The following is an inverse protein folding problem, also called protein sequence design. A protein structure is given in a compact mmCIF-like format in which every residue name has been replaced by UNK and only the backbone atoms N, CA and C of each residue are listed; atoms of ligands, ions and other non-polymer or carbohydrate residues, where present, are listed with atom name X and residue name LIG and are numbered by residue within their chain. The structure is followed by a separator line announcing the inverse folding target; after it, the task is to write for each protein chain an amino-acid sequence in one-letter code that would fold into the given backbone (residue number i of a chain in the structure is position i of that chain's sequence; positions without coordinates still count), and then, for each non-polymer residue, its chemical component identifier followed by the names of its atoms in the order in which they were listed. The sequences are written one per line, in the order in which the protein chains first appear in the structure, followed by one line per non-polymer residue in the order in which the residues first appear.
data_IF_648549408791
#
_entry.id   IF_648549408791
#
_cell.length_a   1.000
_cell.length_b   1.000
_cell.length_c   1.000
_cell.angle_alpha   90.00
_cell.angle_beta   90.00
_cell.angle_gamma   90.00
#
_symmetry.space_group_name_H-M   'P 1'
#
loop_
_entity.id
_entity.type
_entity.pdbx_description
1 polymer ?
#
# COMPACT_ATOMS: atom_id res chain seq x y z
N UNK A 1 -16.79 36.38 -23.29
CA UNK A 1 -16.37 37.37 -23.94
C UNK A 1 -14.98 36.30 -23.97
N UNK A 2 -14.96 35.95 -25.35
CA UNK A 2 -14.20 36.39 -26.27
C UNK A 2 -12.68 36.12 -26.23
N UNK A 3 -11.68 35.76 -26.95
CA UNK A 3 -11.88 35.18 -28.32
C UNK A 3 -10.65 34.05 -28.66
N UNK A 4 -10.62 32.80 -29.42
CA UNK A 4 -9.91 33.01 -30.69
C UNK A 4 -8.70 33.14 -30.76
N UNK A 5 -7.96 32.31 -31.54
CA UNK A 5 -6.91 32.27 -32.54
C UNK A 5 -6.51 30.98 -32.81
N UNK A 6 -7.92 30.32 -33.80
CA UNK A 6 -7.36 29.74 -35.09
C UNK A 6 -5.62 30.09 -35.69
N UNK A 7 -5.02 28.92 -36.35
CA UNK A 7 -4.60 28.68 -37.91
C UNK A 7 -3.00 28.71 -37.75
N UNK A 8 -2.83 27.30 -39.06
CA UNK A 8 -2.63 27.30 -40.23
C UNK A 8 -2.32 26.26 -40.50
N UNK A 9 -2.89 25.53 -41.38
CA UNK A 9 -2.21 24.40 -42.55
C UNK A 9 -1.34 24.30 -43.33
N UNK A 10 -0.60 24.00 -43.60
CA UNK A 10 0.35 23.84 -44.46
C UNK A 10 0.59 22.37 -45.45
N UNK A 11 -0.42 22.03 -46.16
CA UNK A 11 -0.44 21.01 -47.01
C UNK A 11 1.26 20.98 -48.03
N UNK A 12 1.83 19.87 -47.55
CA UNK A 12 3.74 19.72 -48.06
C UNK A 12 3.18 18.26 -49.16
N UNK A 13 2.60 18.06 -49.61
CA UNK A 13 2.92 16.92 -50.68
C UNK A 13 4.41 16.13 -51.37
N UNK A 14 4.92 15.47 -50.47
CA UNK A 14 6.11 15.34 -50.97
C UNK A 14 6.15 13.46 -51.77
N UNK A 15 5.92 13.79 -52.70
CA UNK A 15 6.36 12.24 -53.41
C UNK A 15 7.60 11.72 -52.89
N UNK A 16 7.27 10.25 -52.02
CA UNK A 16 8.82 9.94 -52.20
C UNK A 16 8.27 8.39 -52.76
N UNK A 17 9.52 8.42 -54.09
CA UNK A 17 9.50 7.09 -54.25
C UNK A 17 10.09 6.10 -52.86
N UNK A 18 9.27 4.87 -53.59
CA UNK A 18 9.72 3.32 -52.92
C UNK A 18 10.63 2.76 -53.43
N UNK A 19 11.64 3.03 -53.02
CA UNK A 19 12.60 2.37 -53.63
C UNK A 19 12.43 1.02 -52.87
N UNK A 20 12.02 -0.05 -53.18
CA UNK A 20 12.17 -1.23 -52.99
C UNK A 20 13.30 -2.39 -53.18
N UNK A 21 13.82 -2.16 -51.65
CA UNK A 21 14.92 -3.04 -51.31
C UNK A 21 14.66 -4.49 -51.11
N UNK A 22 15.52 -5.13 -51.99
CA UNK A 22 15.54 -6.67 -51.73
C UNK A 22 15.66 -7.26 -50.60
N UNK A 23 14.27 -7.25 -49.97
CA UNK A 23 14.53 -8.14 -49.13
C UNK A 23 15.53 -9.91 -48.93
N UNK A 24 16.55 -9.49 -48.58
CA UNK A 24 17.51 -10.99 -48.54
C UNK A 24 16.72 -11.71 -47.34
N UNK A 25 16.11 -12.73 -48.00
CA UNK A 25 15.80 -13.71 -47.13
C UNK A 25 16.83 -14.32 -46.43
N UNK A 26 17.71 -13.73 -45.10
CA UNK A 26 18.45 -14.66 -44.09
C UNK A 26 17.64 -15.83 -44.01
N UNK A 27 18.61 -16.32 -44.88
CA UNK A 27 19.07 -18.11 -44.56
C UNK A 27 19.06 -18.56 -43.35
N UNK A 28 18.04 -18.99 -42.34
CA UNK A 28 17.63 -19.57 -41.58
C UNK A 28 18.60 -20.51 -41.55
N UNK A 29 19.64 -20.74 -41.44
CA UNK A 29 20.69 -22.24 -41.27
C UNK A 29 19.77 -22.75 -40.38
N UNK A 30 19.05 -23.81 -40.40
CA UNK A 30 18.83 -24.42 -38.94
C UNK A 30 19.78 -25.14 -38.59
N UNK A 31 20.47 -24.58 -37.40
CA UNK A 31 21.62 -25.28 -36.65
C UNK A 31 20.28 -25.61 -35.62
N UNK A 32 20.97 -27.17 -35.86
CA UNK A 32 19.94 -28.25 -35.16
C UNK A 32 20.51 -28.10 -33.78
N UNK A 33 19.76 -27.55 -33.07
CA UNK A 33 19.81 -27.19 -31.83
C UNK A 33 19.00 -28.40 -31.33
N UNK A 34 19.62 -29.00 -30.54
CA UNK A 34 19.34 -30.21 -29.74
C UNK A 34 19.24 -29.46 -28.08
N UNK A 35 17.74 -30.05 -27.58
CA UNK A 35 17.46 -29.28 -26.17
C UNK A 35 17.63 -30.66 -25.19
N UNK A 36 17.63 -30.04 -23.75
CA UNK A 36 17.77 -31.27 -23.13
C UNK A 36 16.85 -30.64 -21.98
N UNK A 37 15.85 -31.60 -21.50
CA UNK A 37 15.07 -31.02 -20.30
C UNK A 37 14.94 -32.18 -19.35
N UNK A 38 14.34 -32.19 -18.35
CA UNK A 38 13.90 -32.95 -16.89
C UNK A 38 12.58 -33.39 -16.55
N UNK A 39 11.91 -34.49 -17.02
CA UNK A 39 10.19 -34.63 -16.98
C UNK A 39 9.83 -33.81 -15.11
N UNK A 40 8.79 -34.77 -14.65
CA UNK A 40 8.10 -34.83 -13.57
C UNK A 40 8.55 -35.57 -12.91
N UNK A 41 9.49 -36.50 -13.12
CA UNK A 41 9.45 -38.22 -12.90
C UNK A 41 10.94 -38.16 -12.30
N UNK A 42 11.45 -36.88 -12.86
CA UNK A 42 12.90 -36.54 -12.63
C UNK A 42 14.38 -36.93 -13.72
N UNK A 43 13.46 -37.63 -14.80
CA UNK A 43 14.49 -38.34 -16.54
C UNK A 43 14.69 -37.58 -17.24
N UNK A 44 15.74 -37.73 -17.16
CA UNK A 44 16.83 -36.56 -18.52
C UNK A 44 15.83 -36.99 -19.73
N UNK A 45 15.58 -35.97 -20.70
CA UNK A 45 15.19 -36.19 -21.93
C UNK A 45 15.98 -35.03 -23.18
N UNK A 46 15.83 -35.49 -24.28
CA UNK A 46 16.92 -35.17 -25.48
C UNK A 46 15.89 -35.24 -26.18
N UNK A 47 15.68 -33.78 -27.44
CA UNK A 47 14.98 -33.97 -28.73
C UNK A 47 15.18 -32.38 -29.12
N UNK A 48 15.06 -32.11 -30.17
CA UNK A 48 14.87 -31.33 -31.42
C UNK A 48 14.24 -30.33 -31.00
N UNK A 49 12.98 -30.40 -30.48
CA UNK A 49 12.01 -29.55 -30.02
C UNK A 49 11.34 -30.27 -28.45
N UNK A 50 11.31 -29.24 -27.35
CA UNK A 50 10.53 -29.25 -26.01
C UNK A 50 9.16 -29.23 -26.16
N UNK A 51 8.59 -30.54 -25.79
CA UNK A 51 6.86 -30.76 -25.54
C UNK A 51 6.48 -29.40 -24.81
N UNK A 52 5.14 -28.63 -24.96
CA UNK A 52 4.29 -27.37 -24.29
C UNK A 52 4.39 -27.37 -22.96
N UNK A 53 4.19 -28.80 -22.49
CA UNK A 53 4.09 -29.26 -21.20
C UNK A 53 5.27 -28.66 -20.42
N UNK A 54 6.78 -28.59 -21.23
CA UNK A 54 7.48 -28.61 -20.30
C UNK A 54 8.63 -27.56 -20.83
N UNK A 55 7.91 -26.80 -21.58
CA UNK A 55 8.48 -25.58 -22.14
C UNK A 55 8.72 -24.11 -21.23
N UNK A 56 8.51 -24.07 -20.20
CA UNK A 56 8.24 -23.41 -18.81
C UNK A 56 9.21 -23.79 -17.83
N UNK A 57 9.90 -25.50 -18.26
CA UNK A 57 11.00 -25.88 -17.22
C UNK A 57 12.11 -25.64 -17.68
N UNK A 58 13.57 -25.71 -16.87
CA UNK A 58 14.46 -25.74 -17.17
C UNK A 58 15.47 -26.43 -18.46
N UNK A 59 15.61 -26.22 -19.23
CA UNK A 59 15.93 -26.74 -20.69
C UNK A 59 17.42 -26.03 -21.06
N UNK A 60 17.96 -27.11 -21.33
CA UNK A 60 19.67 -26.76 -22.01
C UNK A 60 19.32 -26.98 -23.42
N UNK A 61 20.54 -26.25 -24.29
CA UNK A 61 20.45 -26.02 -25.26
C UNK A 61 21.95 -26.66 -25.96
N UNK A 62 22.25 -27.71 -26.35
CA UNK A 62 22.93 -28.55 -26.94
C UNK A 62 23.44 -28.16 -28.33
N UNK A 63 24.74 -28.13 -28.77
CA UNK A 63 25.30 -28.00 -29.85
C UNK A 63 25.40 -29.61 -30.79
N UNK A 64 25.51 -29.82 -31.90
CA UNK A 64 25.43 -30.77 -32.83
C UNK A 64 26.24 -31.82 -32.33
N UNK A 65 27.88 -31.63 -31.41
CA UNK A 65 28.70 -32.37 -30.48
C UNK A 65 27.93 -32.64 -29.28
N UNK A 66 26.58 -32.51 -28.41
CA UNK A 66 25.44 -32.56 -27.70
C UNK A 66 26.29 -31.84 -26.29
N UNK A 67 27.34 -30.59 -26.63
CA UNK A 67 27.78 -29.70 -25.44
C UNK A 67 27.14 -29.10 -25.37
N UNK A 68 26.40 -28.71 -24.12
CA UNK A 68 26.21 -27.44 -23.75
C UNK A 68 26.20 -25.98 -23.95
N UNK A 69 25.64 -25.39 -24.96
CA UNK A 69 26.02 -23.95 -25.42
C UNK A 69 24.87 -22.76 -24.69
N UNK A 70 23.88 -23.18 -24.17
CA UNK A 70 22.97 -22.27 -23.06
C UNK A 70 22.18 -23.37 -22.74
N UNK A 71 22.30 -22.29 -21.06
CA UNK A 71 20.94 -23.07 -20.77
C UNK A 71 19.55 -21.61 -20.11
N UNK A 72 18.61 -22.46 -20.04
CA UNK A 72 17.48 -21.71 -20.34
C UNK A 72 17.00 -21.75 -18.89
N UNK A 73 17.00 -21.32 -17.62
CA UNK A 73 16.41 -21.62 -16.50
C UNK A 73 14.87 -21.63 -16.94
N UNK A 74 13.99 -22.66 -15.74
CA UNK A 74 12.80 -22.53 -15.53
C UNK A 74 12.16 -20.87 -15.06
N UNK A 75 10.94 -20.75 -16.00
CA UNK A 75 10.31 -19.57 -15.94
C UNK A 75 9.41 -19.81 -14.69
N UNK A 76 9.88 -18.64 -13.44
CA UNK A 76 9.15 -18.61 -12.63
C UNK A 76 8.12 -18.57 -12.12
N UNK A 77 7.02 -19.55 -11.67
CA UNK A 77 5.40 -19.76 -11.79
C UNK A 77 4.70 -18.19 -11.30
N UNK A 78 3.58 -17.79 -11.34
CA UNK A 78 2.96 -16.32 -11.37
C UNK A 78 3.12 -16.28 -9.39
N UNK A 79 3.26 -17.21 -9.01
CA UNK A 79 3.39 -17.06 -7.47
C UNK A 79 5.12 -16.74 -7.04
N UNK A 80 5.73 -17.38 -7.63
CA UNK A 80 7.24 -17.05 -7.33
C UNK A 80 7.84 -15.90 -7.44
N UNK A 81 7.14 -14.82 -8.85
CA UNK A 81 7.40 -14.11 -9.90
C UNK A 81 6.32 -13.29 -8.75
N UNK A 82 5.42 -12.97 -7.98
CA UNK A 82 4.51 -12.24 -7.41
C UNK A 82 5.06 -12.11 -5.98
N UNK A 83 5.85 -13.07 -5.18
CA UNK A 83 7.20 -13.26 -4.24
C UNK A 83 8.01 -12.23 -4.71
N UNK A 84 8.93 -12.54 -5.60
CA UNK A 84 10.23 -11.40 -5.95
C UNK A 84 9.80 -10.35 -5.91
N UNK A 85 8.79 -9.70 -6.82
CA UNK A 85 8.24 -8.66 -6.87
C UNK A 85 8.03 -7.89 -5.53
N UNK A 86 7.29 -8.41 -4.47
CA UNK A 86 6.96 -8.21 -2.81
C UNK A 86 8.14 -7.81 -2.10
N UNK A 87 9.38 -8.92 -2.82
CA UNK A 87 10.84 -8.72 -2.22
C UNK A 87 11.56 -7.72 -2.47
N UNK A 88 11.60 -7.55 -3.65
CA UNK A 88 12.08 -6.13 -4.92
C UNK A 88 11.85 -5.06 -3.68
N UNK A 89 10.25 -5.15 -4.18
CA UNK A 89 9.63 -3.73 -3.56
C UNK A 89 9.57 -3.39 -2.08
N UNK A 90 9.88 -4.63 -1.31
CA UNK A 90 10.45 -4.21 0.74
C UNK A 90 11.70 -3.98 0.27
N UNK A 91 12.76 -3.75 -0.56
CA UNK A 91 13.71 -3.69 -0.91
C UNK A 91 14.23 -2.31 -0.76
N UNK A 92 13.19 -1.98 -2.05
CA UNK A 92 13.36 -0.61 -2.42
C UNK A 92 12.70 0.29 -1.36
N UNK A 93 11.68 0.05 -1.00
CA UNK A 93 11.05 0.93 -0.17
C UNK A 93 11.56 1.20 1.27
N UNK A 94 12.29 0.31 2.00
CA UNK A 94 13.43 0.63 2.70
C UNK A 94 14.46 1.10 2.77
N UNK A 95 15.04 0.62 1.64
CA UNK A 95 16.33 1.94 0.65
C UNK A 95 15.81 3.21 0.70
N UNK A 96 14.53 3.43 0.41
CA UNK A 96 13.64 5.45 0.30
C UNK A 96 13.77 5.58 1.72
N UNK A 97 13.43 4.79 2.33
CA UNK A 97 13.06 4.95 3.90
C UNK A 97 14.47 5.59 4.61
N UNK A 98 15.55 4.53 4.57
CA UNK A 98 16.69 4.93 4.64
C UNK A 98 17.17 6.29 4.48
N UNK A 99 17.22 6.49 2.96
CA UNK A 99 17.23 7.87 2.35
C UNK A 99 16.71 9.21 3.44
N UNK A 100 15.05 8.93 3.04
CA UNK A 100 14.40 9.60 3.65
C UNK A 100 15.12 10.18 5.23
N UNK A 101 15.10 9.38 5.73
CA UNK A 101 15.72 9.69 7.22
C UNK A 101 16.93 10.17 7.20
N UNK A 102 18.19 9.73 6.26
CA UNK A 102 19.33 10.52 6.23
C UNK A 102 19.46 11.89 5.79
N UNK A 103 18.27 12.08 4.73
CA UNK A 103 18.29 13.25 4.44
C UNK A 103 17.05 14.24 4.99
N UNK A 104 16.69 14.10 5.89
CA UNK A 104 15.59 14.42 6.56
C UNK A 104 16.09 15.23 7.79
N UNK A 105 16.74 14.32 8.54
CA UNK A 105 16.79 14.08 9.75
C UNK A 105 18.31 14.78 9.68
N UNK A 106 18.84 15.48 11.22
CA UNK A 106 20.58 15.89 11.07
C UNK A 106 21.14 14.60 12.49
N UNK A 107 20.22 14.78 13.30
CA UNK A 107 20.42 13.60 14.71
C UNK A 107 19.23 13.36 14.91
N UNK A 108 19.46 12.18 15.94
CA UNK A 108 17.98 11.45 16.69
C UNK A 108 17.36 12.58 17.64
N UNK A 109 17.96 13.66 18.11
CA UNK A 109 17.38 14.68 19.20
C UNK A 109 16.12 15.43 17.68
N UNK A 110 16.32 15.33 16.51
CA UNK A 110 14.95 16.53 15.31
C UNK A 110 14.53 15.48 15.35
N UNK A 111 14.56 13.69 15.20
CA UNK A 111 13.33 12.78 15.24
C UNK A 111 12.44 13.07 16.60
N UNK A 112 12.83 13.07 17.62
CA UNK A 112 12.59 12.60 18.98
C UNK A 112 11.46 14.14 19.10
N UNK A 113 12.39 15.36 18.63
CA UNK A 113 11.51 16.60 18.77
C UNK A 113 10.47 16.34 17.88
N UNK A 114 10.60 15.94 16.72
CA UNK A 114 9.16 16.24 15.92
C UNK A 114 8.49 15.11 16.67
N UNK A 115 8.05 14.20 16.82
CA UNK A 115 7.38 12.85 17.70
C UNK A 115 6.97 13.38 18.97
N UNK A 116 7.48 14.03 19.59
CA UNK A 116 7.05 14.70 20.73
C UNK A 116 6.20 16.12 20.34
N UNK A 117 6.49 17.04 19.35
CA UNK A 117 5.29 17.85 18.57
C UNK A 117 4.34 17.32 18.04
N UNK A 118 4.38 16.31 17.67
CA UNK A 118 3.45 15.55 16.83
C UNK A 118 2.61 15.09 18.30
N UNK A 119 2.86 14.43 19.05
CA UNK A 119 1.74 13.46 20.35
C UNK A 119 1.53 14.82 21.07
N UNK A 120 2.03 16.01 21.35
CA UNK A 120 1.31 17.20 21.75
C UNK A 120 0.50 17.61 21.37
N UNK A 121 0.74 17.51 19.89
CA UNK A 121 -0.64 18.12 19.11
C UNK A 121 -2.05 17.02 19.42
N UNK A 122 -1.28 15.78 19.42
CA UNK A 122 -2.85 14.72 19.61
C UNK A 122 -3.17 14.61 21.15
N UNK A 123 -2.10 14.81 22.09
CA UNK A 123 -2.82 14.60 23.01
C UNK A 123 -3.81 16.20 23.76
N UNK A 124 -3.53 17.39 23.11
CA UNK A 124 -4.08 18.47 22.75
C UNK A 124 -5.69 18.03 22.16
N UNK A 125 -5.87 17.35 21.36
CA UNK A 125 -6.30 17.33 20.55
C UNK A 125 -7.63 16.04 21.31
N UNK A 126 -6.95 15.20 22.20
CA UNK A 126 -7.56 13.90 22.83
C UNK A 126 -8.61 14.84 24.76
N UNK A 127 -7.89 15.86 25.09
CA UNK A 127 -7.91 16.43 25.76
C UNK A 127 -9.17 17.26 25.94
N UNK A 128 -9.33 18.40 24.49
CA UNK A 128 -10.50 18.65 23.74
C UNK A 128 -11.55 17.56 23.55
N UNK A 129 -11.91 16.87 22.94
CA UNK A 129 -12.65 15.31 22.89
C UNK A 129 -12.94 14.54 24.28
N UNK A 130 -12.69 15.20 25.26
CA UNK A 130 -13.22 14.23 26.56
C UNK A 130 -13.73 15.56 26.93
N UNK A 131 -13.11 16.75 27.12
CA UNK A 131 -14.30 17.40 27.41
C UNK A 131 -15.43 18.33 27.07
N UNK A 132 -15.29 17.36 25.54
CA UNK A 132 -16.58 17.90 24.79
C UNK A 132 -17.51 16.35 24.82
N UNK A 133 -16.74 15.15 25.62
CA UNK A 133 -17.54 14.41 25.97
C UNK A 133 -18.33 14.07 26.99
N UNK A 134 -17.43 15.09 28.20
CA UNK A 134 -18.21 15.18 29.42
C UNK A 134 -19.21 16.39 29.21
N UNK A 135 -19.43 17.00 28.36
CA UNK A 135 -20.33 18.12 28.13
C UNK A 135 -21.79 16.85 27.83
N UNK A 136 -21.20 16.42 26.42
CA UNK A 136 -22.33 15.59 25.76
C UNK A 136 -23.31 14.74 27.12
N UNK A 137 -22.71 13.74 27.94
CA UNK A 137 -22.89 13.28 28.69
C UNK A 137 -23.39 13.72 30.36
N UNK A 138 -22.61 14.81 30.24
CA UNK A 138 -24.12 15.68 31.28
C UNK A 138 -25.48 16.35 30.35
N UNK A 139 -25.41 16.42 29.75
CA UNK A 139 -26.69 16.34 28.42
C UNK A 139 -27.24 15.73 28.59
N UNK A 140 -26.83 14.21 28.20
CA UNK A 140 -27.59 12.77 27.74
C UNK A 140 -28.11 12.70 29.65
N UNK A 141 -27.82 12.29 30.37
CA UNK A 141 -28.09 12.65 31.93
C UNK A 141 -28.92 13.32 32.20
N UNK A 142 -28.87 14.50 32.09
CA UNK A 142 -30.12 15.72 32.17
C UNK A 142 -31.44 14.88 31.50
N UNK A 143 -31.60 14.60 30.33
CA UNK A 143 -32.77 13.77 29.65
C UNK A 143 -32.91 12.54 29.84
N UNK A 144 -32.38 12.24 30.50
CA UNK A 144 -32.28 10.73 31.24
C UNK A 144 -33.38 10.92 32.41
N UNK A 145 -33.17 11.68 33.35
CA UNK A 145 -33.50 12.23 34.34
C UNK A 145 -34.84 12.52 33.83
N UNK A 146 -35.27 13.16 32.67
CA UNK A 146 -36.38 13.77 32.48
C UNK A 146 -37.27 13.30 31.95
N UNK A 147 -36.79 11.64 31.36
CA UNK A 147 -37.37 10.59 30.81
C UNK A 147 -37.58 9.75 31.85
N UNK A 148 -37.22 9.62 33.40
CA UNK A 148 -37.67 8.96 34.42
C UNK A 148 -39.29 9.59 34.36
N UNK A 149 -39.77 10.47 34.12
CA UNK A 149 -41.36 10.53 34.64
C UNK A 149 -42.28 9.76 33.73
N UNK A 150 -41.61 9.95 32.82
CA UNK A 150 -42.35 9.29 31.21
C UNK A 150 -42.00 7.66 31.17
N UNK A 151 -43.57 6.95 30.92
CA UNK A 151 -43.33 5.20 30.37
C UNK A 151 -42.16 5.37 29.38
N UNK A 152 -41.35 4.16 28.90
CA UNK A 152 -41.29 2.72 29.70
C UNK A 152 -40.58 3.11 30.82
N UNK A 153 -39.59 3.86 31.44
CA UNK A 153 -39.10 4.30 32.79
C UNK A 153 -39.97 4.50 33.82
N UNK A 154 -41.16 4.95 33.59
CA UNK A 154 -41.99 5.03 34.91
C UNK A 154 -43.19 3.77 35.10
N UNK A 155 -42.88 3.44 36.10
CA UNK A 155 -43.71 1.79 35.81
C UNK A 155 -45.46 2.50 36.45
N UNK A 156 -45.39 3.81 36.87
CA UNK A 156 -46.77 3.57 37.82
C UNK A 156 -47.64 3.79 36.83
N UNK A 157 -49.15 3.28 37.22
CA UNK A 157 -50.05 3.08 36.22
C UNK A 157 -50.54 4.19 35.28
N UNK A 158 -50.41 5.30 36.37
CA UNK A 158 -50.80 6.97 35.78
C UNK A 158 -49.87 7.80 34.72
N UNK A 159 -48.78 7.15 34.64
CA UNK A 159 -47.50 7.65 34.31
C UNK A 159 -47.79 8.23 32.81
N UNK A 160 -47.38 9.13 32.30
CA UNK A 160 -47.69 9.28 30.79
C UNK A 160 -47.01 8.93 29.80
N UNK A 161 -47.31 8.96 28.45
CA UNK A 161 -46.24 8.05 27.66
C UNK A 161 -45.14 9.44 27.19
N UNK A 162 -44.15 9.00 26.98
CA UNK A 162 -42.91 10.12 26.72
C UNK A 162 -42.53 10.79 25.44
N UNK A 163 -42.88 12.09 25.72
CA UNK A 163 -43.10 13.11 24.14
C UNK A 163 -42.00 12.73 23.43
N UNK A 164 -42.69 12.78 21.78
CA UNK A 164 -41.57 12.30 20.98
C UNK A 164 -40.51 13.20 20.73
N UNK A 165 -40.56 14.03 20.89
CA UNK A 165 -39.43 15.41 20.98
C UNK A 165 -38.51 14.93 21.71
N UNK A 166 -38.98 14.41 23.22
CA UNK A 166 -37.47 14.05 24.13
C UNK A 166 -36.99 12.58 23.74
N UNK A 167 -37.96 12.09 23.13
CA UNK A 167 -37.33 10.32 22.99
C UNK A 167 -36.17 10.51 21.56
N UNK A 168 -36.40 11.70 21.11
CA UNK A 168 -35.73 11.86 19.77
C UNK A 168 -34.22 12.71 19.98
N UNK A 169 -34.29 13.50 20.92
CA UNK A 169 -33.46 13.73 22.20
C UNK A 169 -32.30 13.16 22.71
N UNK A 170 -33.16 12.01 23.04
CA UNK A 170 -32.35 10.94 23.67
C UNK A 170 -31.20 9.91 23.12
N UNK A 171 -32.21 9.64 22.30
CA UNK A 171 -31.69 9.21 21.12
C UNK A 171 -30.36 9.64 20.03
N UNK A 172 -30.39 11.06 19.88
CA UNK A 172 -29.54 11.57 19.18
C UNK A 172 -28.30 12.08 20.21
N UNK A 173 -28.82 12.69 21.59
CA UNK A 173 -27.73 12.41 22.75
C UNK A 173 -27.05 11.44 23.14
N UNK A 174 -27.43 10.07 22.76
CA UNK A 174 -26.70 8.78 22.85
C UNK A 174 -25.84 8.55 21.96
N UNK A 175 -26.58 8.78 20.97
CA UNK A 175 -25.57 8.83 18.88
C UNK A 175 -24.38 10.01 19.46
N UNK A 176 -24.40 10.87 19.66
CA UNK A 176 -23.61 11.83 19.58
C UNK A 176 -22.20 11.21 20.57
N UNK A 177 -22.60 11.01 21.79
CA UNK A 177 -21.78 10.05 22.99
C UNK A 177 -20.92 9.12 22.47
N UNK A 178 -21.89 8.23 22.10
CA UNK A 178 -20.78 7.19 20.90
C UNK A 178 -19.98 7.43 19.83
N UNK A 179 -20.41 8.48 19.34
CA UNK A 179 -19.72 8.46 18.07
C UNK A 179 -18.33 9.35 18.38
N UNK A 180 -18.48 10.54 19.34
CA UNK A 180 -17.73 10.64 20.20
C UNK A 180 -16.25 10.19 20.59
N UNK A 181 -17.09 8.96 21.49
CA UNK A 181 -16.24 7.94 22.35
C UNK A 181 -15.29 7.19 20.84
N UNK A 182 -16.01 6.68 19.94
CA UNK A 182 -15.45 6.32 18.79
C UNK A 182 -14.19 7.30 18.22
N UNK A 183 -14.60 8.36 17.86
CA UNK A 183 -13.52 8.86 17.67
C UNK A 183 -11.92 9.41 18.36
N UNK A 184 -12.32 9.59 19.58
CA UNK A 184 -11.27 9.33 20.66
C UNK A 184 -10.31 8.45 20.80
N UNK A 185 -11.28 6.87 20.51
CA UNK A 185 -10.55 5.71 20.41
C UNK A 185 -9.68 6.02 19.17
N UNK A 186 -10.10 6.54 18.08
CA UNK A 186 -9.14 6.59 16.49
C UNK A 186 -7.99 7.24 17.21
N UNK A 187 -7.72 8.60 17.92
CA UNK A 187 -6.74 9.33 18.85
C UNK A 187 -6.00 8.45 19.45
N UNK A 188 -6.33 8.04 20.05
CA UNK A 188 -5.56 7.11 21.27
C UNK A 188 -5.06 5.91 20.76
N UNK A 189 -5.24 5.31 19.18
CA UNK A 189 -4.75 4.41 18.71
C UNK A 189 -3.81 4.96 17.03
N UNK A 190 -4.05 6.27 17.18
CA UNK A 190 -3.19 7.34 16.34
C UNK A 190 -2.08 7.69 17.17
N UNK A 191 -1.90 8.13 18.22
CA UNK A 191 -1.03 8.10 19.29
C UNK A 191 -0.21 6.82 19.54
N UNK A 192 -0.47 6.01 19.48
CA UNK A 192 0.15 4.75 19.59
C UNK A 192 0.83 4.28 18.44
N UNK A 193 0.41 4.64 17.35
CA UNK A 193 1.07 4.38 15.96
C UNK A 193 1.83 5.46 15.33
N UNK A 194 1.88 6.51 15.92
CA UNK A 194 3.03 7.80 15.62
C UNK A 194 3.95 7.67 16.59
N UNK A 195 4.23 6.74 17.62
CA UNK A 195 4.99 6.71 19.04
C UNK A 195 5.74 5.23 18.28
N UNK A 196 5.15 4.53 18.13
CA UNK A 196 5.89 3.46 17.45
C UNK A 196 6.58 3.54 16.24
N UNK A 197 5.92 4.12 15.33
CA UNK A 197 6.69 4.25 13.91
C UNK A 197 8.32 5.66 14.60
N UNK A 198 8.25 6.58 15.09
CA UNK A 198 9.10 7.20 15.48
C UNK A 198 10.10 6.45 16.27
N UNK A 199 10.14 5.69 17.59
CA UNK A 199 10.71 5.11 17.83
C UNK A 199 11.76 3.66 16.67
N UNK A 200 10.60 3.48 15.65
CA UNK A 200 11.42 2.59 15.19
C UNK A 200 12.59 3.34 14.33
N UNK A 201 12.19 4.47 13.18
CA UNK A 201 12.98 5.50 12.68
C UNK A 201 14.33 5.87 13.49
N UNK A 202 14.10 6.05 15.08
CA UNK A 202 14.94 6.36 15.74
C UNK A 202 15.99 5.19 16.18
N UNK A 203 15.26 3.90 16.08
CA UNK A 203 16.26 3.06 15.71
C UNK A 203 17.15 2.67 14.70
N UNK A 204 16.58 2.61 13.32
CA UNK A 204 16.50 3.07 11.83
C UNK A 204 18.04 3.64 12.24
N UNK A 205 17.52 5.21 12.07
CA UNK A 205 18.70 6.38 12.07
C UNK A 205 20.21 6.06 13.10
N UNK A 206 19.69 5.61 13.83
CA UNK A 206 21.05 4.84 14.75
C UNK A 206 21.94 3.86 14.16
N UNK A 207 21.37 2.76 14.20
CA UNK A 207 21.71 1.78 12.66
C UNK A 207 22.34 2.14 11.32
N UNK A 208 21.88 3.41 10.71
CA UNK A 208 22.61 3.80 9.78
C UNK A 208 23.63 4.57 9.98
N UNK A 209 23.90 5.81 11.11
CA UNK A 209 24.62 6.56 11.49
C UNK A 209 25.93 5.88 11.77
N UNK A 210 25.47 4.74 12.43
CA UNK A 210 26.67 3.80 13.28
C UNK A 210 27.55 3.39 12.28
N UNK A 211 26.93 2.55 11.21
CA UNK A 211 26.99 1.88 10.34
C UNK A 211 28.12 3.13 9.08
N UNK A 212 27.70 3.86 9.19
CA UNK A 212 28.64 5.32 8.57
C UNK A 212 29.88 5.72 8.95
N UNK A 213 30.26 5.57 10.17
CA UNK A 213 31.08 5.80 11.14
C UNK A 213 32.61 4.80 11.32
N UNK A 214 31.93 3.72 11.23
CA UNK A 214 32.89 2.66 10.51
C UNK A 214 33.47 2.10 8.92
N UNK A 215 33.18 2.98 8.58
CA UNK A 215 33.71 2.65 7.07
C UNK A 215 34.36 3.96 6.33
#
# INVERSE_FOLDING_TARGET
MTDIIRVWAAVGLGLMAVAALPVTAADSAGKNQNYSWVDKNGERHYGDAVPPEYSQAERRVLNSQGVEVQRVDAEKNAQQMAEQRKREQAIQSRAQHDRFLLTTYTSVKDIERLRDERLDQLDGQIKAANAYIDSLDTRLKTLQERALHYKPYNTKPDARRMPDDLAEQLVRASNDVRAQHRSLDKRHAEQITVRTQFESDISRYRELTAASTQG
#
